data_IF_004877215966
#
_entry.id   IF_004877215966
#
_cell.length_a   1.000
_cell.length_b   1.000
_cell.length_c   1.000
_cell.angle_alpha   90.00
_cell.angle_beta   90.00
_cell.angle_gamma   90.00
#
_symmetry.space_group_name_H-M   'P 1'
#
loop_
_entity.id
_entity.type
_entity.pdbx_description
1 polymer ?
#
# COMPACT_ATOMS: atom_id res chain seq x y z
N UNK A 1 59.34 -56.76 -6.46
CA UNK A 1 58.12 -56.03 -5.90
C UNK A 1 57.31 -55.47 -6.09
N UNK A 2 56.06 -56.08 -6.96
CA UNK A 2 55.08 -55.16 -7.92
C UNK A 2 54.29 -53.90 -6.92
N UNK A 3 54.13 -52.71 -6.69
CA UNK A 3 53.50 -52.15 -6.31
C UNK A 3 51.82 -52.01 -7.12
N UNK A 4 51.21 -52.07 -6.16
CA UNK A 4 49.76 -51.76 -6.88
C UNK A 4 49.38 -50.51 -6.75
N UNK A 5 48.48 -49.54 -7.56
CA UNK A 5 48.05 -48.27 -7.54
C UNK A 5 46.36 -48.33 -7.26
N UNK A 6 46.25 -47.95 -6.22
CA UNK A 6 44.78 -48.19 -6.08
C UNK A 6 44.03 -46.81 -6.62
N UNK A 7 42.90 -46.90 -7.83
CA UNK A 7 42.66 -45.45 -7.98
C UNK A 7 41.34 -45.40 -7.58
N UNK A 8 41.46 -44.50 -6.98
CA UNK A 8 39.46 -44.40 -6.01
C UNK A 8 38.81 -43.15 -7.21
N UNK A 9 37.85 -44.15 -7.46
CA UNK A 9 36.82 -43.45 -8.87
C UNK A 9 35.96 -42.63 -7.43
N UNK A 10 35.94 -41.02 -7.68
CA UNK A 10 35.28 -40.47 -6.56
C UNK A 10 33.48 -40.31 -7.70
N UNK A 11 33.05 -40.54 -7.23
CA UNK A 11 31.60 -40.31 -7.70
C UNK A 11 31.08 -38.97 -7.05
N UNK A 12 31.16 -38.25 -7.58
CA UNK A 12 30.53 -36.90 -7.88
C UNK A 12 28.88 -37.11 -7.81
N UNK A 13 27.99 -37.23 -6.81
CA UNK A 13 26.37 -36.56 -6.97
C UNK A 13 26.36 -35.49 -7.19
N UNK A 14 25.64 -34.90 -8.13
CA UNK A 14 24.69 -34.20 -8.52
C UNK A 14 23.56 -33.69 -8.02
N UNK A 15 23.60 -32.79 -6.85
CA UNK A 15 22.43 -32.47 -6.34
C UNK A 15 21.34 -31.26 -7.16
N UNK A 16 20.64 -32.24 -8.13
CA UNK A 16 19.87 -31.59 -8.53
C UNK A 16 18.43 -30.58 -7.78
N UNK A 17 18.68 -29.74 -7.67
CA UNK A 17 18.11 -28.42 -6.96
C UNK A 17 16.60 -27.89 -7.51
N UNK A 18 15.67 -28.15 -6.69
CA UNK A 18 14.22 -28.37 -7.87
C UNK A 18 13.98 -26.84 -7.94
N UNK A 19 13.91 -26.33 -9.31
CA UNK A 19 13.34 -25.31 -9.72
C UNK A 19 12.03 -25.13 -9.17
N UNK A 20 12.09 -24.09 -8.63
CA UNK A 20 10.91 -23.50 -8.50
C UNK A 20 10.32 -22.88 -9.56
N UNK A 21 9.36 -23.56 -10.27
CA UNK A 21 8.47 -22.92 -11.49
C UNK A 21 7.51 -22.05 -10.50
N UNK A 22 7.92 -20.57 -10.32
CA UNK A 22 7.39 -19.21 -10.20
C UNK A 22 5.98 -19.35 -11.13
N UNK A 23 4.58 -19.50 -10.97
CA UNK A 23 3.78 -19.57 -11.54
C UNK A 23 3.24 -17.71 -11.63
N UNK A 24 4.15 -17.22 -12.15
CA UNK A 24 3.97 -15.63 -12.88
C UNK A 24 2.66 -16.07 -13.42
N UNK A 25 1.40 -15.30 -13.17
CA UNK A 25 0.57 -15.35 -13.78
C UNK A 25 0.97 -13.97 -15.26
N UNK A 26 0.42 -14.90 -16.34
CA UNK A 26 1.08 -13.84 -17.61
C UNK A 26 0.43 -12.04 -17.48
N UNK A 27 1.81 -11.47 -17.82
CA UNK A 27 1.10 -10.23 -17.65
C UNK A 27 0.14 -9.62 -18.88
N UNK A 28 -0.14 -8.61 -18.45
CA UNK A 28 -1.86 -8.28 -19.24
C UNK A 28 -1.04 -7.93 -20.74
N UNK A 29 -1.45 -8.43 -21.82
CA UNK A 29 -1.23 -7.90 -23.78
C UNK A 29 -1.55 -6.65 -23.62
N UNK A 30 -0.92 -5.83 -23.17
CA UNK A 30 -1.02 -4.40 -23.12
C UNK A 30 0.47 -4.27 -22.72
N UNK A 31 1.46 -3.25 -22.79
CA UNK A 31 2.76 -3.31 -21.86
C UNK A 31 2.40 -2.34 -20.66
N UNK A 32 3.20 -2.54 -19.70
CA UNK A 32 3.06 -1.73 -18.21
C UNK A 32 2.79 -0.68 -18.37
N UNK A 33 1.55 -0.05 -18.31
CA UNK A 33 1.40 1.51 -17.76
C UNK A 33 2.63 2.27 -17.22
N UNK A 34 2.91 3.40 -18.24
CA UNK A 34 3.90 4.36 -17.94
C UNK A 34 3.89 5.26 -16.39
N UNK A 35 4.45 5.97 -16.09
CA UNK A 35 4.44 6.32 -14.34
C UNK A 35 3.48 7.50 -15.10
N UNK A 36 3.47 7.92 -15.79
CA UNK A 36 2.70 9.30 -16.65
C UNK A 36 1.25 8.82 -16.77
N UNK A 37 1.27 7.91 -17.49
CA UNK A 37 -0.51 7.00 -17.70
C UNK A 37 -0.58 6.88 -16.00
N UNK A 38 -0.27 6.52 -15.25
CA UNK A 38 -0.72 6.14 -14.09
C UNK A 38 -0.95 7.77 -13.35
N UNK A 39 -0.19 8.59 -13.48
CA UNK A 39 -0.72 9.65 -12.91
C UNK A 39 -1.77 10.89 -13.72
N UNK A 40 -1.78 10.28 -14.92
CA UNK A 40 -3.01 11.11 -15.67
C UNK A 40 -4.59 10.36 -15.10
N UNK A 41 -4.14 9.17 -14.81
CA UNK A 41 -5.83 7.78 -15.13
C UNK A 41 -5.92 7.74 -13.54
N UNK A 42 -4.75 7.91 -12.80
CA UNK A 42 -5.89 7.49 -11.14
C UNK A 42 -6.40 8.95 -10.71
N UNK A 43 -8.10 8.66 -10.17
CA UNK A 43 -8.72 9.34 -9.48
C UNK A 43 -9.01 8.82 -7.91
N UNK A 44 -9.35 9.64 -7.43
CA UNK A 44 -9.97 9.05 -5.98
C UNK A 44 -11.70 8.54 -6.60
N UNK A 45 -11.94 7.75 -6.32
CA UNK A 45 -12.96 7.14 -6.76
C UNK A 45 -14.33 6.96 -5.38
N UNK A 46 -14.87 7.35 -6.03
CA UNK A 46 -16.26 7.53 -5.39
C UNK A 46 -17.74 6.35 -5.58
N UNK A 47 -17.40 5.66 -6.62
CA UNK A 47 -18.12 4.56 -6.90
C UNK A 47 -17.74 3.13 -7.42
N UNK A 48 -18.05 2.32 -6.66
CA UNK A 48 -17.15 1.22 -6.92
C UNK A 48 -18.09 0.08 -7.50
N UNK A 49 -17.85 -0.77 -8.71
CA UNK A 49 -18.24 -2.19 -8.78
C UNK A 49 -18.38 -3.43 -7.88
N UNK A 50 -19.27 -3.24 -6.91
CA UNK A 50 -19.69 -4.28 -5.72
C UNK A 50 -19.56 -5.69 -6.37
N UNK A 51 -19.87 -6.01 -7.52
CA UNK A 51 -19.43 -7.44 -8.40
C UNK A 51 -17.95 -7.93 -8.02
N UNK A 52 -17.36 -7.11 -7.96
CA UNK A 52 -15.84 -7.59 -8.26
C UNK A 52 -15.51 -7.65 -6.71
N UNK A 53 -14.55 -8.70 -6.63
CA UNK A 53 -13.74 -8.82 -5.54
C UNK A 53 -12.05 -8.92 -5.83
N UNK A 54 -11.49 -8.67 -4.50
CA UNK A 54 -9.97 -8.69 -4.69
C UNK A 54 -9.95 -9.65 -3.56
N UNK A 55 -8.53 -10.12 -3.79
CA UNK A 55 -8.13 -11.55 -3.19
C UNK A 55 -7.13 -10.40 -1.43
N UNK A 56 -6.74 -11.33 -0.83
CA UNK A 56 -5.83 -11.20 0.12
C UNK A 56 -4.44 -11.01 -0.07
N UNK A 57 -3.98 -12.04 -1.20
CA UNK A 57 -2.80 -12.23 -2.17
C UNK A 57 -2.54 -10.81 -2.76
N UNK A 58 -3.47 -10.14 -3.27
CA UNK A 58 -3.49 -8.98 -4.43
C UNK A 58 -3.12 -7.85 -3.56
N UNK A 59 -3.69 -7.64 -2.38
CA UNK A 59 -3.53 -7.09 -1.41
C UNK A 59 -2.32 -6.58 -0.88
N UNK A 60 -1.68 -8.16 -0.27
CA UNK A 60 -0.39 -8.38 -0.15
C UNK A 60 0.40 -7.58 -1.25
N UNK A 61 0.47 -7.98 -2.88
CA UNK A 61 1.39 -7.64 -3.84
C UNK A 61 1.03 -5.98 -3.45
N UNK A 62 0.06 -5.22 -3.74
CA UNK A 62 -0.46 -4.03 -3.79
C UNK A 62 0.59 -3.36 -2.31
N UNK A 63 0.42 -3.69 -1.08
CA UNK A 63 1.20 -3.43 0.34
C UNK A 63 2.80 -3.80 0.02
N UNK A 64 3.22 -4.77 -0.88
CA UNK A 64 4.67 -4.62 -0.81
C UNK A 64 5.38 -3.53 -1.77
N UNK A 65 4.55 -3.15 -2.58
CA UNK A 65 5.21 -1.60 -3.43
C UNK A 65 5.23 -0.23 -2.04
N UNK A 66 4.40 -0.68 -0.91
CA UNK A 66 4.88 0.65 -0.05
C UNK A 66 5.68 0.03 0.52
N UNK A 67 6.55 -0.94 0.84
CA UNK A 67 8.11 -1.09 1.34
C UNK A 67 9.34 -0.03 0.31
N UNK A 68 9.31 -0.03 -0.82
CA UNK A 68 9.70 1.12 -1.22
C UNK A 68 10.10 2.56 -1.25
N UNK A 69 8.94 2.98 -0.66
CA UNK A 69 8.56 4.18 -0.06
C UNK A 69 9.99 5.08 0.93
N UNK A 70 10.40 5.88 0.27
CA UNK A 70 11.46 7.10 1.34
C UNK A 70 10.59 6.67 2.99
N UNK A 71 11.69 7.30 3.87
CA UNK A 71 11.20 7.86 4.69
C UNK A 71 12.31 8.03 5.87
N UNK A 72 12.14 9.27 6.86
CA UNK A 72 13.00 9.42 7.47
C UNK A 72 14.14 8.89 8.15
N UNK A 73 15.12 9.07 7.90
CA UNK A 73 16.03 8.00 8.21
C UNK A 73 16.04 6.61 8.35
N UNK A 74 15.22 6.14 7.15
CA UNK A 74 14.79 4.67 6.83
C UNK A 74 13.70 4.28 8.18
N UNK A 75 13.19 5.23 8.97
CA UNK A 75 12.58 4.43 9.95
C UNK A 75 11.42 3.74 9.65
N UNK A 76 10.71 3.66 8.35
CA UNK A 76 9.97 2.98 7.89
C UNK A 76 8.28 2.82 9.12
N UNK A 77 8.03 3.83 9.24
CA UNK A 77 7.01 3.89 10.30
C UNK A 77 5.39 3.76 9.89
N UNK A 78 5.39 3.89 8.78
CA UNK A 78 3.76 3.51 8.15
C UNK A 78 3.84 2.19 8.30
N UNK A 79 1.81 1.55 9.02
CA UNK A 79 1.54 0.64 8.96
C UNK A 79 -0.21 0.69 8.30
N UNK A 80 -0.58 -0.88 8.15
CA UNK A 80 -1.56 -1.04 7.20
C UNK A 80 -2.25 -2.27 8.39
N UNK A 81 -3.94 -1.52 8.10
CA UNK A 81 -4.20 -2.94 9.12
C UNK A 81 -5.72 -3.10 7.90
N UNK A 82 -5.86 -4.24 7.46
CA UNK A 82 -6.59 -4.21 6.13
C UNK A 82 -8.26 -5.45 6.66
N UNK A 83 -9.13 -4.66 6.71
CA UNK A 83 -10.10 -5.67 6.03
C UNK A 83 -10.76 -6.03 4.60
N UNK A 84 -10.81 -7.34 4.41
CA UNK A 84 -10.58 -8.15 3.15
C UNK A 84 -11.98 -9.26 3.46
N UNK A 85 -12.40 -9.38 4.50
CA UNK A 85 -14.02 -10.17 5.13
C UNK A 85 -14.63 -9.38 4.71
N UNK A 86 -16.09 -9.43 4.13
CA UNK A 86 -17.33 -8.94 4.45
C UNK A 86 -17.61 -8.23 5.88
N UNK A 87 -17.48 -9.09 6.77
CA UNK A 87 -17.91 -8.51 7.71
C UNK A 87 -17.38 -7.34 8.57
N UNK A 88 -15.18 -7.79 8.28
CA UNK A 88 -14.41 -6.35 8.89
C UNK A 88 -14.60 -5.22 7.83
N UNK A 89 -14.49 -5.49 6.32
CA UNK A 89 -15.25 -4.29 5.19
C UNK A 89 -16.19 -3.64 5.95
N UNK A 90 -17.34 -3.92 6.05
CA UNK A 90 -18.44 -3.39 6.58
C UNK A 90 -18.28 -2.73 7.85
N UNK A 91 -17.91 -3.37 9.06
CA UNK A 91 -17.50 -2.82 10.33
C UNK A 91 -16.52 -1.15 9.95
N UNK A 92 -15.31 -1.50 9.58
CA UNK A 92 -14.95 -0.53 8.87
C UNK A 92 -15.73 0.76 7.87
N UNK A 93 -16.48 0.46 7.31
CA UNK A 93 -17.32 1.24 6.65
C UNK A 93 -18.37 2.55 7.48
N UNK A 94 -18.80 1.36 8.95
CA UNK A 94 -18.88 2.28 10.01
C UNK A 94 -18.54 3.15 10.53
N UNK A 95 -17.03 3.66 10.14
CA UNK A 95 -16.15 4.24 11.33
C UNK A 95 -15.49 5.73 10.19
N UNK A 96 -16.24 5.55 9.02
CA UNK A 96 -15.76 6.37 8.42
C UNK A 96 -16.99 8.12 7.94
N UNK A 97 -17.62 7.51 8.52
CA UNK A 97 -19.28 8.53 8.07
C UNK A 97 -19.97 8.06 7.34
N UNK A 98 -21.27 8.20 7.23
CA UNK A 98 -22.22 8.43 6.53
C UNK A 98 -21.74 8.78 5.28
N UNK A 99 -21.05 9.76 4.72
CA UNK A 99 -20.79 9.99 3.36
C UNK A 99 -20.30 9.20 2.59
N UNK A 100 -18.89 9.24 3.52
CA UNK A 100 -18.18 8.26 3.32
C UNK A 100 -17.91 6.72 2.87
N UNK A 101 -19.13 6.32 4.01
CA UNK A 101 -19.76 5.09 3.78
C UNK A 101 -20.37 4.99 2.16
N UNK A 102 -21.35 5.83 1.99
CA UNK A 102 -21.96 5.68 1.25
C UNK A 102 -21.26 5.49 -0.43
N UNK A 103 -20.41 6.53 -0.65
CA UNK A 103 -19.08 6.48 -1.47
C UNK A 103 -18.05 5.18 -1.97
N UNK A 104 -17.95 4.46 -1.13
CA UNK A 104 -17.20 2.92 -0.90
C UNK A 104 -17.88 2.30 -0.56
N UNK A 105 -19.38 2.50 -0.98
CA UNK A 105 -20.36 1.13 -0.92
C UNK A 105 -20.31 -0.16 -1.10
N UNK A 106 -19.16 0.15 -2.53
CA UNK A 106 -19.26 -1.04 -3.60
C UNK A 106 -17.88 -1.45 -3.01
N UNK A 107 -17.07 -0.92 -2.63
CA UNK A 107 -15.35 -1.24 -2.10
C UNK A 107 -15.37 -2.61 -1.22
N UNK A 108 -14.44 -3.67 -2.00
CA UNK A 108 -14.28 -4.79 -1.25
C UNK A 108 -13.40 -4.97 -0.36
N UNK A 109 -12.41 -4.16 -0.37
CA UNK A 109 -11.07 -4.10 0.60
C UNK A 109 -11.74 -2.68 0.86
N UNK A 110 -10.87 -2.41 2.78
CA UNK A 110 -10.67 -1.07 3.69
C UNK A 110 -9.37 -1.68 3.87
N UNK A 111 -8.39 -0.39 4.18
CA UNK A 111 -6.90 0.10 4.48
C UNK A 111 -7.02 0.93 5.43
N UNK A 112 -6.85 0.60 6.45
CA UNK A 112 -6.42 1.47 7.51
C UNK A 112 -4.98 1.95 7.32
N UNK A 113 -4.71 3.36 7.31
CA UNK A 113 -2.98 3.36 7.23
C UNK A 113 -2.84 4.70 8.57
N UNK A 114 -1.64 3.89 9.36
CA UNK A 114 -1.10 4.52 10.45
C UNK A 114 0.61 4.79 10.17
N UNK A 115 0.85 5.52 11.26
CA UNK A 115 2.53 5.28 11.43
C UNK A 115 2.60 4.98 13.10
N UNK A 116 3.56 4.73 12.93
CA UNK A 116 4.43 5.04 14.73
C UNK A 116 5.02 6.14 14.96
N UNK A 117 4.01 6.54 16.05
CA UNK A 117 4.61 7.64 16.72
C UNK A 117 5.87 8.15 17.49
N UNK A 118 6.74 8.92 17.39
CA UNK A 118 7.98 9.10 18.29
C UNK A 118 9.25 9.08 17.18
N UNK A 119 9.51 8.58 15.94
CA UNK A 119 10.21 7.72 15.30
C UNK A 119 10.54 9.18 14.18
N UNK A 120 10.10 8.97 13.65
CA UNK A 120 9.74 9.80 12.22
C UNK A 120 10.14 11.16 12.70
N UNK A 121 11.58 12.11 12.69
CA UNK A 121 11.62 13.20 12.95
C UNK A 121 12.26 13.25 14.34
N UNK A 122 12.05 12.16 14.86
CA UNK A 122 12.66 12.05 16.31
C UNK A 122 13.84 12.01 16.73
N UNK A 123 15.00 12.80 17.24
CA UNK A 123 16.31 12.08 17.72
C UNK A 123 16.70 11.76 19.21
N UNK A 124 17.03 10.71 20.01
CA UNK A 124 16.84 10.37 21.21
C UNK A 124 15.71 11.27 22.16
N UNK A 125 14.37 10.44 21.39
CA UNK A 125 13.97 10.76 22.09
C UNK A 125 13.27 12.12 22.13
N UNK A 126 13.40 12.71 21.50
CA UNK A 126 13.31 14.64 20.66
C UNK A 126 13.29 14.69 19.71
N UNK A 127 11.99 15.50 19.34
CA UNK A 127 11.74 16.30 17.60
C UNK A 127 13.10 16.92 17.40
N UNK A 128 13.51 16.75 16.24
CA UNK A 128 14.36 17.74 16.15
C UNK A 128 14.26 18.67 15.60
N UNK A 129 13.04 19.34 15.01
CA UNK A 129 12.88 20.36 14.29
C UNK A 129 10.99 21.02 14.56
N UNK A 130 10.46 22.04 14.62
CA UNK A 130 9.36 22.21 15.02
C UNK A 130 8.14 21.44 14.21
N UNK A 131 8.24 20.28 13.53
CA UNK A 131 7.41 19.65 12.47
C UNK A 131 6.82 18.35 13.47
N UNK A 132 7.86 17.72 14.42
CA UNK A 132 7.89 16.63 15.40
C UNK A 132 7.02 15.65 14.66
N UNK A 133 6.08 15.38 15.00
CA UNK A 133 4.86 14.30 14.27
C UNK A 133 4.57 14.37 12.90
N UNK A 134 4.61 15.71 12.20
CA UNK A 134 4.27 15.61 11.20
C UNK A 134 5.21 14.79 10.06
N UNK A 135 6.58 15.03 10.51
CA UNK A 135 7.57 13.87 9.49
C UNK A 135 6.77 12.22 9.55
N UNK A 136 5.92 11.66 10.51
CA UNK A 136 5.64 10.75 10.20
C UNK A 136 3.96 10.75 9.23
N UNK A 137 3.51 11.73 9.75
CA UNK A 137 2.36 12.07 8.63
C UNK A 137 3.43 12.27 7.30
N UNK A 138 4.12 12.73 7.09
CA UNK A 138 4.61 13.02 5.65
C UNK A 138 5.24 11.52 5.04
N UNK A 139 5.49 10.59 6.09
CA UNK A 139 6.31 9.87 5.16
C UNK A 139 5.52 8.78 5.25
N UNK A 140 4.04 8.84 5.95
CA UNK A 140 2.74 7.72 5.59
C UNK A 140 2.52 8.54 4.59
N UNK A 141 1.86 9.29 3.99
CA UNK A 141 1.82 9.84 2.97
C UNK A 141 2.25 9.76 1.43
N UNK A 142 3.95 9.45 1.89
CA UNK A 142 4.80 8.92 0.75
C UNK A 142 4.35 7.81 0.50
N UNK A 143 4.41 6.81 1.28
CA UNK A 143 3.98 5.57 1.17
C UNK A 143 2.75 5.28 0.86
N UNK A 144 1.42 5.90 1.05
CA UNK A 144 -0.22 6.04 0.25
C UNK A 144 0.29 6.03 -0.83
N UNK A 145 0.82 7.03 -1.39
CA UNK A 145 1.12 7.66 -2.95
C UNK A 145 1.94 6.19 -3.64
N UNK A 146 2.74 5.40 -3.12
CA UNK A 146 3.17 4.12 -3.74
C UNK A 146 2.29 3.14 -3.35
N UNK A 147 1.01 2.89 -2.59
CA UNK A 147 -0.10 1.97 -2.15
C UNK A 147 -1.14 2.59 -3.84
N UNK A 148 -1.39 3.76 -4.18
CA UNK A 148 -2.23 4.05 -4.64
C UNK A 148 -1.85 4.64 -6.09
N UNK A 149 -0.57 4.22 -6.44
CA UNK A 149 0.03 4.15 -7.75
C UNK A 149 -0.04 2.53 -8.24
N UNK A 150 0.66 1.96 -7.03
CA UNK A 150 0.60 0.28 -7.33
C UNK A 150 -1.13 -0.03 -7.59
N UNK A 151 -1.70 0.33 -6.91
CA UNK A 151 -3.26 0.09 -6.83
C UNK A 151 -3.91 0.49 -8.28
N UNK A 152 -3.60 1.42 -8.76
CA UNK A 152 -3.35 1.87 -10.15
C UNK A 152 -3.02 0.80 -11.35
N UNK A 153 -1.52 0.90 -10.99
CA UNK A 153 -1.16 -0.22 -12.29
C UNK A 153 -1.67 -1.58 -12.38
N UNK A 154 -2.24 -2.31 -11.04
CA UNK A 154 -2.95 -3.40 -10.95
C UNK A 154 -4.39 -3.46 -11.59
N UNK A 155 -4.91 -2.15 -11.87
CA UNK A 155 -6.33 -1.95 -12.66
C UNK A 155 -7.29 -1.43 -11.49
N UNK A 156 -6.81 -1.01 -10.06
CA UNK A 156 -7.61 -1.12 -9.37
C UNK A 156 -7.71 0.75 -9.04
N UNK A 157 -8.80 0.71 -8.17
CA UNK A 157 -8.91 2.35 -8.32
C UNK A 157 -8.61 2.28 -6.07
N UNK A 158 -8.48 3.97 -5.75
CA UNK A 158 -8.32 3.63 -4.42
C UNK A 158 -9.30 5.07 -3.92
N UNK A 159 -10.00 5.48 -3.06
CA UNK A 159 -10.35 6.71 -1.93
C UNK A 159 -9.73 7.06 -0.90
N UNK A 160 -8.71 7.77 -0.45
CA UNK A 160 -8.36 8.23 0.78
C UNK A 160 -9.01 8.85 1.40
N UNK A 161 -9.63 8.96 2.62
CA UNK A 161 -10.57 9.67 3.19
C UNK A 161 -10.06 9.48 4.62
N UNK A 162 -10.06 11.19 4.86
CA UNK A 162 -9.28 11.52 6.39
C UNK A 162 -10.05 11.27 7.34
N UNK A 163 -11.61 11.53 7.45
CA UNK A 163 -12.92 11.93 8.16
C UNK A 163 -12.80 10.12 8.69
N UNK A 164 -12.66 9.65 9.50
CA UNK A 164 -12.44 8.79 10.53
C UNK A 164 -12.89 8.78 11.84
N UNK A 165 -13.52 7.87 12.31
CA UNK A 165 -13.44 7.91 13.88
C UNK A 165 -12.40 6.65 14.41
N UNK A 166 -11.47 7.37 14.79
CA UNK A 166 -10.09 6.82 15.40
C UNK A 166 -10.03 5.44 16.28
N UNK A 167 -10.86 6.09 17.15
CA UNK A 167 -11.18 5.20 18.55
C UNK A 167 -11.90 4.06 18.15
N UNK A 168 -12.69 3.91 17.40
CA UNK A 168 -13.84 2.85 16.85
C UNK A 168 -12.82 2.22 15.98
N UNK A 169 -12.15 2.52 14.69
CA UNK A 169 -10.85 2.06 14.03
C UNK A 169 -10.07 0.87 14.95
N UNK A 170 -9.27 1.85 15.85
CA UNK A 170 -8.12 0.93 16.86
C UNK A 170 -8.98 0.36 17.53
N UNK A 171 -10.12 -0.03 17.99
CA UNK A 171 -10.86 -1.27 18.71
C UNK A 171 -11.09 -2.32 17.69
N UNK A 172 -11.39 -2.22 16.42
CA UNK A 172 -11.61 -3.09 15.35
C UNK A 172 -10.76 -3.86 14.89
N UNK A 173 -9.10 -2.96 14.61
CA UNK A 173 -8.38 -3.44 13.79
C UNK A 173 -7.13 -3.89 15.31
N UNK A 174 -7.57 -3.72 16.70
CA UNK A 174 -6.47 -3.70 17.42
C UNK A 174 -5.42 -2.63 17.52
N UNK A 175 -5.52 -1.78 16.82
CA UNK A 175 -4.11 -0.71 16.33
C UNK A 175 -3.79 -0.02 17.81
N UNK A 176 -2.61 -0.67 17.77
CA UNK A 176 -1.64 0.20 19.22
C UNK A 176 -1.50 1.77 19.74
N UNK A 177 -1.69 2.47 20.64
CA UNK A 177 -1.73 3.46 20.87
C UNK A 177 -0.61 4.67 20.82
N UNK A 178 0.29 3.67 20.37
CA UNK A 178 1.76 4.40 19.88
C UNK A 178 1.75 4.92 18.45
N UNK A 179 0.64 3.88 18.04
CA UNK A 179 0.17 4.50 16.18
C UNK A 179 -0.82 5.77 16.11
N UNK A 180 -0.32 6.89 15.07
CA UNK A 180 -1.58 7.35 14.74
C UNK A 180 -2.43 6.63 13.38
N UNK A 181 -3.95 6.73 13.79
CA UNK A 181 -4.47 6.36 12.73
C UNK A 181 -4.38 8.34 11.62
N UNK A 182 -4.18 7.70 10.26
CA UNK A 182 -3.84 8.92 9.37
C UNK A 182 -5.23 8.75 8.69
N UNK A 183 -5.13 7.65 7.56
CA UNK A 183 -6.15 7.93 6.92
C UNK A 183 -6.87 6.23 6.38
N UNK A 184 -8.39 6.39 6.33
CA UNK A 184 -8.68 5.24 5.92
C UNK A 184 -8.80 5.38 4.21
N UNK A 185 -8.54 3.85 3.53
CA UNK A 185 -8.19 4.11 2.30
C UNK A 185 -9.06 2.95 1.59
N UNK A 186 -10.03 3.28 0.67
CA UNK A 186 -10.79 1.82 -0.08
C UNK A 186 -10.25 1.75 -1.15
N UNK A 187 -10.09 0.81 -1.69
CA UNK A 187 -9.96 0.04 -2.71
C UNK A 187 -10.95 -1.03 -3.57
N UNK A 188 -11.23 -1.10 -4.38
CA UNK A 188 -11.96 -2.00 -5.27
C UNK A 188 -11.73 -1.37 -6.81
N UNK A 189 -12.78 -1.57 -7.89
CA UNK A 189 -12.72 -1.19 -9.26
C UNK A 189 -13.98 -0.35 -9.19
N UNK A 190 -13.31 1.09 -9.66
CA UNK A 190 -14.69 1.71 -10.32
C UNK A 190 -15.63 1.07 -11.35
N UNK A 191 -17.15 2.31 -10.66
CA UNK A 191 -17.93 1.19 -11.53
C UNK A 191 -18.43 2.31 -12.71
N UNK A 192 -17.68 3.51 -13.00
CA UNK A 192 -17.65 4.32 -14.33
C UNK A 192 -16.35 5.48 -14.04
N UNK A 193 -16.44 6.04 -15.18
CA UNK A 193 -15.04 7.30 -16.06
C UNK A 193 -15.54 8.35 -14.41
N UNK A 194 -14.14 8.57 -14.01
CA UNK A 194 -14.72 9.59 -13.06
C UNK A 194 -14.32 10.79 -13.81
N UNK A 195 -14.65 12.22 -12.69
CA UNK A 195 -14.21 13.17 -13.81
C UNK A 195 -12.98 13.82 -13.49
N UNK A 196 -11.68 14.41 -14.21
CA UNK A 196 -10.93 15.06 -14.33
C UNK A 196 -10.55 16.38 -13.19
N UNK A 197 -10.35 16.01 -11.77
CA UNK A 197 -10.17 17.47 -11.56
C UNK A 197 -9.10 18.65 -11.62
N UNK A 198 -9.64 19.52 -11.80
CA UNK A 198 -9.00 21.22 -12.24
C UNK A 198 -7.82 20.56 -10.95
N UNK A 199 -6.52 21.31 -11.34
CA UNK A 199 -4.93 21.14 -10.96
C UNK A 199 -4.78 22.83 -11.09
N UNK A 200 -4.10 23.52 -10.23
CA UNK A 200 -3.74 24.53 -9.95
C UNK A 200 -2.70 24.98 -10.98
N UNK A 201 -2.30 26.04 -11.52
CA UNK A 201 -1.31 26.29 -12.54
C UNK A 201 0.37 25.71 -11.50
N UNK A 202 1.04 25.36 -12.11
CA UNK A 202 2.54 25.22 -11.66
C UNK A 202 3.31 26.55 -10.74
N UNK A 203 2.69 28.02 -11.93
CA UNK A 203 3.39 28.92 -11.34
C UNK A 203 2.81 29.20 -9.97
N UNK A 204 1.22 28.98 -9.25
CA UNK A 204 0.57 28.91 -8.39
C UNK A 204 1.31 28.35 -6.57
N UNK A 205 1.92 26.86 -7.63
CA UNK A 205 2.58 26.03 -6.55
C UNK A 205 4.21 26.13 -6.51
N UNK A 206 5.01 26.71 -7.47
CA UNK A 206 6.58 26.48 -7.24
C UNK A 206 6.94 27.68 -7.88
N UNK A 207 7.94 28.49 -7.35
CA UNK A 207 8.62 29.35 -7.58
C UNK A 207 10.28 29.28 -7.69
N UNK A 208 10.51 29.71 -8.82
CA UNK A 208 11.59 29.64 -9.42
C UNK A 208 12.63 30.99 -9.12
N UNK A 209 14.18 30.63 -8.90
CA UNK A 209 14.83 31.62 -7.59
C UNK A 209 15.94 31.98 -8.93
#
# INVERSE_FOLDING_TARGET
MKKKIILAVIAGAAMLLPTACTNQAPAPEGGAATLDELFATRRSIRSYDASKTISAEEVRTLLTATQQAPSWANTQTSRYYVAVSPDKVAAAKECIGERNAQNVAGAPVIIVSTFVKGQSGFGRGQAVNEVGEGWGAYDNGLSNAYLILKAREMGFDTLIMGFRESDRLRALFAIPEGEEVMAVIALGYRAGEPNQPRHKALDEIAKFF
#
